data_IF_385487671306
#
_entry.id   IF_385487671306
#
_cell.length_a   1.000
_cell.length_b   1.000
_cell.length_c   1.000
_cell.angle_alpha   90.00
_cell.angle_beta   90.00
_cell.angle_gamma   90.00
#
_symmetry.space_group_name_H-M   'P 1'
#
loop_
_entity.id
_entity.type
_entity.pdbx_description
1 polymer ?
#
# COMPACT_ATOMS: atom_id res chain seq x y z
N UNK A 1 -9.58 -8.03 -21.27
CA UNK A 1 -8.02 -7.75 -19.84
C UNK A 1 -8.43 -7.35 -18.83
N UNK A 2 -9.07 -8.15 -17.69
CA UNK A 2 -8.86 -7.77 -16.43
C UNK A 2 -8.08 -8.11 -15.31
N UNK A 3 -7.47 -6.94 -14.73
CA UNK A 3 -6.57 -7.55 -13.37
C UNK A 3 -6.95 -6.22 -12.25
N UNK A 4 -6.18 -6.60 -11.29
CA UNK A 4 -6.27 -6.10 -10.14
C UNK A 4 -5.51 -3.78 -10.38
N UNK A 5 -6.66 -3.68 -9.74
CA UNK A 5 -6.55 -2.40 -9.78
C UNK A 5 -4.86 -1.32 -8.86
N UNK A 6 -4.85 -2.59 -7.76
CA UNK A 6 -3.03 -2.45 -7.62
C UNK A 6 -2.32 -2.98 -8.36
N UNK A 7 -1.88 -3.97 -8.32
CA UNK A 7 -1.72 -4.57 -9.96
C UNK A 7 -1.35 -3.32 -11.55
N UNK A 8 -2.12 -3.05 -11.40
CA UNK A 8 -2.01 -1.75 -12.48
C UNK A 8 -1.38 -0.68 -11.95
N UNK A 9 -1.48 0.07 -11.03
CA UNK A 9 -0.82 1.26 -10.23
C UNK A 9 0.54 0.75 -9.92
N UNK A 10 0.71 -0.71 -9.65
CA UNK A 10 2.34 -1.03 -9.68
C UNK A 10 3.06 -1.19 -10.81
N UNK A 11 2.31 -2.02 -12.15
CA UNK A 11 2.74 -1.80 -13.44
C UNK A 11 2.91 -0.24 -13.68
N UNK A 12 2.06 0.36 -13.82
CA UNK A 12 2.11 2.02 -13.75
C UNK A 12 3.16 2.79 -13.20
N UNK A 13 3.72 2.83 -12.06
CA UNK A 13 4.58 3.46 -11.31
C UNK A 13 6.11 2.64 -11.64
N UNK A 14 5.92 1.44 -12.30
CA UNK A 14 7.06 0.55 -12.35
C UNK A 14 7.37 1.20 -14.44
N UNK A 15 6.71 1.29 -14.98
CA UNK A 15 6.89 1.30 -15.89
C UNK A 15 7.05 2.99 -16.34
N UNK A 16 6.48 3.95 -15.78
CA UNK A 16 6.23 6.05 -16.09
C UNK A 16 6.09 6.09 -14.92
N UNK A 17 6.22 5.66 -13.62
CA UNK A 17 6.54 6.28 -11.99
C UNK A 17 8.03 6.01 -11.64
N UNK A 18 7.85 6.35 -10.32
CA UNK A 18 8.92 6.06 -9.50
C UNK A 18 9.48 4.98 -9.11
N UNK A 19 9.06 3.71 -9.94
CA UNK A 19 10.04 2.57 -10.45
C UNK A 19 10.44 2.27 -11.83
N UNK A 20 10.43 3.53 -12.35
CA UNK A 20 10.98 3.43 -13.90
C UNK A 20 12.73 3.25 -13.38
N UNK A 21 13.40 2.09 -14.46
CA UNK A 21 14.59 1.50 -14.42
C UNK A 21 15.44 0.64 -13.25
N UNK A 22 13.35 -0.21 -12.56
CA UNK A 22 14.77 -1.16 -11.58
C UNK A 22 14.19 -2.26 -12.60
N UNK A 23 14.82 -3.25 -12.01
CA UNK A 23 14.33 -4.77 -11.90
C UNK A 23 13.07 -5.41 -10.79
N UNK A 24 13.69 -5.24 -9.72
CA UNK A 24 12.83 -5.72 -8.71
C UNK A 24 12.00 -4.13 -8.09
N UNK A 25 10.26 -4.54 -7.62
CA UNK A 25 9.92 -3.51 -7.68
C UNK A 25 8.30 -4.23 -6.61
N UNK A 26 8.20 -3.41 -5.39
CA UNK A 26 7.17 -3.37 -4.97
C UNK A 26 6.54 -2.64 -5.02
N UNK A 27 5.11 -2.45 -5.14
CA UNK A 27 4.02 -1.47 -4.97
C UNK A 27 3.14 -1.50 -3.85
N UNK A 28 2.90 -0.72 -2.59
CA UNK A 28 1.98 -0.78 -1.94
C UNK A 28 1.01 0.87 -1.77
N UNK A 29 -0.17 0.20 -1.95
CA UNK A 29 -1.15 1.20 -2.29
C UNK A 29 -2.01 1.13 -0.96
N UNK A 30 -1.93 2.66 -0.14
CA UNK A 30 -2.81 2.68 1.20
C UNK A 30 -4.11 3.93 0.85
N UNK A 31 -5.06 3.16 0.61
CA UNK A 31 -6.30 3.80 0.72
C UNK A 31 -7.66 3.64 1.46
N UNK A 32 -8.59 3.03 0.87
CA UNK A 32 -9.40 2.51 1.68
C UNK A 32 -9.40 1.81 2.21
N UNK A 33 -8.40 0.60 1.84
CA UNK A 33 -7.96 -0.84 2.37
C UNK A 33 -6.10 -0.44 1.80
N UNK A 34 -5.42 -1.24 1.86
CA UNK A 34 -4.27 -1.78 1.46
C UNK A 34 -4.05 -2.76 0.40
N UNK A 35 -3.34 -2.39 -0.33
CA UNK A 35 -3.28 -3.30 -1.37
C UNK A 35 -1.62 -3.47 -1.80
N UNK A 36 -1.36 -4.51 -2.53
CA UNK A 36 0.21 -4.78 -3.12
C UNK A 36 0.07 -5.00 -4.24
N UNK A 37 1.56 -4.87 -5.20
CA UNK A 37 1.81 -5.45 -6.53
C UNK A 37 3.61 -5.61 -6.34
N UNK A 38 3.61 -6.56 -7.06
CA UNK A 38 4.88 -7.17 -7.45
C UNK A 38 5.54 -7.11 -8.67
N UNK A 39 6.72 -6.60 -8.84
CA UNK A 39 7.32 -6.81 -10.14
C UNK A 39 9.07 -7.63 -10.14
N UNK A 40 8.85 -8.60 -10.50
CA UNK A 40 9.96 -9.04 -10.51
C UNK A 40 10.68 -9.84 -11.68
N UNK A 41 11.84 -9.34 -11.79
CA UNK A 41 12.92 -9.30 -13.35
C UNK A 41 12.15 -8.55 -13.81
N UNK A 42 11.53 -7.76 -14.44
CA UNK A 42 10.91 -7.03 -14.95
C UNK A 42 9.49 -7.05 -14.99
N UNK A 43 9.10 -8.08 -14.02
CA UNK A 43 7.55 -8.40 -14.74
C UNK A 43 6.45 -8.65 -13.57
N UNK A 44 5.46 -8.18 -13.93
CA UNK A 44 4.21 -7.93 -13.06
C UNK A 44 4.35 -9.47 -12.53
N UNK A 45 4.22 -9.64 -11.76
CA UNK A 45 3.95 -11.44 -10.80
C UNK A 45 2.24 -11.54 -10.24
N UNK A 46 1.58 -12.12 -10.82
CA UNK A 46 0.39 -12.30 -10.02
C UNK A 46 -0.03 -13.65 -9.53
N UNK A 47 1.26 -14.43 -9.59
CA UNK A 47 1.55 -15.94 -8.60
C UNK A 47 0.69 -17.09 -9.48
N UNK A 48 -0.19 -17.68 -8.88
CA UNK A 48 -0.40 -19.12 -9.24
C UNK A 48 -1.90 -19.35 -9.23
N UNK A 49 -2.24 -18.63 -8.51
CA UNK A 49 -3.87 -18.16 -8.23
C UNK A 49 -4.32 -16.38 -8.48
N UNK A 50 -3.64 -15.77 -9.30
CA UNK A 50 -3.73 -14.18 -9.73
C UNK A 50 -4.26 -13.84 -8.49
N UNK A 51 -3.26 -14.37 -7.15
CA UNK A 51 -3.36 -13.49 -5.61
C UNK A 51 -1.67 -13.46 -5.32
N UNK A 52 -1.21 -12.87 -6.15
CA UNK A 52 0.35 -12.65 -5.25
C UNK A 52 0.17 -10.94 -4.98
N UNK A 53 0.96 -10.85 -4.24
CA UNK A 53 1.01 -9.41 -3.93
C UNK A 53 -0.46 -8.34 -2.74
N UNK A 54 -1.17 -9.12 -1.90
CA UNK A 54 -1.71 -9.45 -1.12
C UNK A 54 -1.44 -8.97 0.55
N UNK A 55 -0.16 -7.71 0.00
CA UNK A 55 0.86 -7.63 1.43
C UNK A 55 -0.53 -6.89 2.58
N UNK A 56 -1.46 -6.35 1.75
CA UNK A 56 -2.53 -5.80 2.65
C UNK A 56 -3.65 -6.90 3.65
N UNK A 57 -3.57 -8.38 3.80
CA UNK A 57 -3.75 -9.25 4.03
C UNK A 57 -3.05 -10.27 4.85
N UNK A 58 -1.52 -9.52 4.75
CA UNK A 58 -0.51 -10.02 5.91
C UNK A 58 -1.23 -9.86 6.98
N UNK A 59 -0.53 -10.96 7.60
CA UNK A 59 -0.91 -10.51 9.51
C UNK A 59 0.05 -10.14 10.05
N UNK A 60 0.04 -8.83 10.60
CA UNK A 60 1.20 -7.90 11.21
C UNK A 60 0.70 -7.66 12.97
N UNK A 61 -0.75 -8.38 13.15
CA UNK A 61 -0.50 -8.17 14.68
C UNK A 61 -1.78 -8.84 14.86
N UNK A 62 -0.88 -10.18 15.88
CA UNK A 62 -1.88 -11.62 16.07
C UNK A 62 -3.11 -11.27 16.77
N UNK A 63 -3.96 -11.64 16.69
CA UNK A 63 -5.62 -11.01 17.57
C UNK A 63 -6.27 -9.62 17.36
N UNK A 64 -5.40 -9.29 16.11
CA UNK A 64 -5.67 -7.25 16.16
C UNK A 64 -7.25 -7.44 15.56
N UNK A 65 -7.59 -6.25 15.12
CA UNK A 65 -8.83 -5.90 14.73
C UNK A 65 -9.15 -7.14 13.55
N UNK A 66 -10.60 -7.35 13.60
CA UNK A 66 -11.49 -8.02 12.41
C UNK A 66 -10.92 -7.23 10.87
N UNK A 67 -10.35 -8.15 10.06
CA UNK A 67 -10.79 -6.98 9.03
C UNK A 67 -11.74 -7.69 7.40
N UNK A 68 -11.86 -6.87 6.54
CA UNK A 68 -13.39 -7.22 5.93
C UNK A 68 -12.84 -8.47 4.96
N UNK A 69 -11.78 -8.89 5.14
CA UNK A 69 -11.52 -10.31 4.87
C UNK A 69 -11.82 -11.67 6.04
N UNK A 70 -12.44 -11.13 6.92
CA UNK A 70 -12.73 -11.95 7.92
C UNK A 70 -11.86 -12.42 8.82
N UNK A 71 -10.51 -12.53 8.57
CA UNK A 71 -9.34 -12.59 9.59
C UNK A 71 -8.83 -11.61 10.55
N UNK A 72 -8.49 -11.64 11.41
CA UNK A 72 -7.63 -10.87 12.17
C UNK A 72 -6.51 -10.32 12.19
N UNK A 73 -6.31 -9.30 12.28
CA UNK A 73 -5.17 -8.43 12.50
C UNK A 73 -3.88 -8.19 11.15
N UNK A 74 -4.94 -8.24 10.11
CA UNK A 74 -4.50 -7.76 8.77
C UNK A 74 -4.11 -6.46 8.77
N UNK A 75 -2.91 -6.12 8.02
CA UNK A 75 -2.26 -4.91 7.77
C UNK A 75 -3.10 -3.95 7.23
N UNK A 76 -4.29 -4.35 6.39
CA UNK A 76 -5.59 -3.27 6.26
C UNK A 76 -6.11 -3.03 6.96
N UNK A 77 -6.70 -4.17 8.16
CA UNK A 77 -7.42 -3.49 9.77
C UNK A 77 -6.76 -2.49 10.58
N UNK A 78 -5.41 -2.17 10.39
CA UNK A 78 -4.65 -1.63 11.04
C UNK A 78 -3.74 -0.36 10.49
N UNK A 79 -3.86 -0.43 9.16
CA UNK A 79 -3.65 0.65 8.74
C UNK A 79 -3.90 1.37 7.51
N UNK A 80 -5.13 0.78 6.82
CA UNK A 80 -5.94 1.49 5.87
C UNK A 80 -6.38 2.74 6.37
N UNK A 81 -6.74 3.54 5.40
CA UNK A 81 -7.77 4.80 6.07
C UNK A 81 -8.71 4.43 6.53
N UNK A 82 -9.45 3.36 6.04
CA UNK A 82 -10.76 2.59 7.24
C UNK A 82 -10.64 2.71 8.71
N UNK A 83 -9.38 1.80 8.53
CA UNK A 83 -9.24 2.03 9.89
C UNK A 83 -8.32 2.79 10.27
N UNK A 84 -7.76 3.58 10.01
CA UNK A 84 -7.05 5.84 10.47
C UNK A 84 -8.34 6.13 11.02
N UNK A 85 -9.41 5.74 10.35
CA UNK A 85 -11.03 6.49 10.75
C UNK A 85 -11.45 6.15 11.55
N UNK A 86 -11.77 4.96 11.72
CA UNK A 86 -12.26 4.39 12.84
C UNK A 86 -11.37 4.47 13.85
N UNK A 87 -10.19 4.30 13.73
CA UNK A 87 -9.50 4.53 15.09
C UNK A 87 -9.17 6.05 16.05
N UNK A 88 -9.55 7.17 14.80
CA UNK A 88 -9.66 8.45 14.97
C UNK A 88 -11.41 7.99 16.05
N UNK A 89 -12.48 7.80 15.41
CA UNK A 89 -13.68 8.11 15.76
C UNK A 89 -14.14 7.47 17.30
N UNK A 90 -13.30 5.74 17.62
CA UNK A 90 -13.38 5.89 18.83
C UNK A 90 -12.59 6.24 19.54
N UNK A 91 -11.27 7.25 19.46
CA UNK A 91 -10.46 7.69 20.57
C UNK A 91 -11.51 9.32 20.10
N UNK A 92 -12.16 9.75 19.85
CA UNK A 92 -13.61 10.57 20.22
C UNK A 92 -14.22 10.43 20.81
N UNK A 93 -14.85 9.24 20.60
CA UNK A 93 -15.80 8.86 21.42
C UNK A 93 -16.05 8.25 22.38
N UNK A 94 -14.38 7.93 22.90
CA UNK A 94 -13.96 8.35 24.38
C UNK A 94 -13.40 9.08 25.04
N UNK A 95 -13.66 10.34 24.09
CA UNK A 95 -13.44 11.82 24.76
C UNK A 95 -12.36 12.35 24.82
N UNK A 96 -11.70 11.54 24.21
CA UNK A 96 -10.08 11.93 23.63
C UNK A 96 -10.41 13.48 23.16
N UNK A 97 -8.67 14.35 23.46
CA UNK A 97 -8.62 15.62 22.70
C UNK A 97 -8.40 15.07 21.02
N UNK A 98 -9.32 15.99 20.24
CA UNK A 98 -8.39 16.39 19.08
C UNK A 98 -8.71 17.61 18.29
N UNK A 99 -8.41 17.87 17.33
CA UNK A 99 -9.10 19.12 16.29
C UNK A 99 -9.65 18.49 15.02
N UNK A 100 -10.05 17.67 15.12
CA UNK A 100 -10.89 17.13 14.07
C UNK A 100 -12.01 17.37 13.96
N UNK A 101 -13.19 17.37 15.10
CA UNK A 101 -14.09 18.25 14.94
C UNK A 101 -14.30 19.77 14.61
N UNK A 102 -12.98 20.55 15.16
CA UNK A 102 -12.90 21.76 13.95
C UNK A 102 -12.61 22.17 12.79
N UNK A 103 -12.40 20.95 12.49
CA UNK A 103 -11.57 20.67 11.33
C UNK A 103 -12.36 20.26 9.99
N UNK A 104 -13.20 19.49 10.38
CA UNK A 104 -14.32 18.59 9.33
C UNK A 104 -15.61 19.87 9.57
N UNK A 105 -15.54 20.54 10.80
CA UNK A 105 -17.24 21.56 10.00
C UNK A 105 -17.95 20.55 10.21
N UNK A 106 -18.33 19.40 9.90
CA UNK A 106 -19.41 18.57 9.59
C UNK A 106 -19.75 17.45 11.39
N UNK A 107 -20.89 17.52 11.18
CA UNK A 107 -21.77 16.43 12.69
C UNK A 107 -21.31 15.21 12.33
N UNK A 108 -21.31 14.66 10.80
CA UNK A 108 -20.98 13.34 10.17
C UNK A 108 -19.32 13.00 10.38
N UNK A 109 -18.48 13.63 10.18
CA UNK A 109 -17.49 13.62 10.60
C UNK A 109 -16.14 12.71 9.56
N UNK A 110 -17.09 13.43 8.26
CA UNK A 110 -16.20 12.96 7.04
C UNK A 110 -14.38 12.99 7.41
N UNK A 111 -13.85 11.50 7.48
CA UNK A 111 -12.76 12.29 7.57
C UNK A 111 -11.58 11.51 6.21
N UNK A 112 -11.60 12.88 5.44
CA UNK A 112 -10.58 12.54 4.64
C UNK A 112 -9.11 12.61 4.65
N UNK A 113 -8.64 12.14 3.94
CA UNK A 113 -6.88 11.79 3.85
C UNK A 113 -6.57 13.66 4.03
N UNK A 114 -6.97 14.37 3.05
CA UNK A 114 -6.44 15.73 3.67
C UNK A 114 -6.65 16.44 5.25
N UNK A 115 -7.68 16.18 5.64
CA UNK A 115 -8.45 17.08 6.97
C UNK A 115 -7.33 15.51 7.99
N UNK A 116 -6.77 14.65 7.56
CA UNK A 116 -6.24 13.64 8.27
C UNK A 116 -4.65 14.65 8.63
N UNK A 117 -4.28 14.54 7.08
CA UNK A 117 -2.73 15.52 7.21
C UNK A 117 -3.11 17.10 7.86
N UNK A 118 -4.03 17.17 7.97
CA UNK A 118 -3.86 18.81 8.54
C UNK A 118 -3.76 18.81 9.90
N UNK A 119 -4.76 17.76 10.54
CA UNK A 119 -4.65 17.42 11.69
C UNK A 119 -3.00 16.67 12.54
N UNK A 120 -2.46 16.22 11.56
CA UNK A 120 -1.56 15.81 11.83
C UNK A 120 -0.09 17.06 11.76
N UNK A 121 -0.09 18.32 10.62
CA UNK A 121 0.64 19.21 10.57
C UNK A 121 0.20 20.22 11.86
N UNK A 122 -0.89 20.33 12.57
CA UNK A 122 -1.23 21.11 13.73
C UNK A 122 -1.00 20.07 14.86
N UNK A 123 -0.25 19.50 14.97
CA UNK A 123 0.08 17.91 15.94
C UNK A 123 -0.98 17.37 16.96
N UNK A 124 -2.59 17.34 16.32
CA UNK A 124 -3.32 17.04 16.63
C UNK A 124 -2.58 15.78 17.95
N UNK A 125 -2.97 15.55 18.80
CA UNK A 125 -2.29 14.29 19.39
C UNK A 125 -3.20 12.43 19.38
N UNK A 126 -4.17 13.04 19.22
CA UNK A 126 -5.26 11.60 18.83
C UNK A 126 -4.53 11.43 16.98
N UNK A 127 -4.73 12.19 16.10
CA UNK A 127 -4.51 11.66 15.02
C UNK A 127 -2.76 10.82 14.96
N UNK A 128 -1.97 12.09 15.38
CA UNK A 128 -0.62 11.78 15.40
C UNK A 128 -0.44 9.98 16.33
N UNK A 129 -0.92 9.57 17.00
CA UNK A 129 -0.84 8.76 17.84
C UNK A 129 -1.61 7.43 17.11
N UNK A 130 -2.77 7.72 16.33
CA UNK A 130 -3.36 6.77 15.58
C UNK A 130 -2.08 6.64 14.16
N UNK A 131 -1.96 7.74 13.34
CA UNK A 131 -0.95 7.74 12.54
C UNK A 131 0.35 6.89 12.62
N UNK A 132 1.27 6.96 13.70
CA UNK A 132 2.42 6.57 14.17
C UNK A 132 2.15 5.14 14.14
N UNK A 133 1.40 4.09 14.71
CA UNK A 133 0.77 3.56 15.08
C UNK A 133 0.15 2.55 13.51
N UNK A 134 -0.41 3.22 12.74
CA UNK A 134 -0.02 2.50 10.89
C UNK A 134 0.85 2.84 10.48
N UNK A 135 2.03 3.71 10.69
CA UNK A 135 3.22 3.69 9.92
C UNK A 135 4.26 2.84 10.56
N UNK A 136 3.77 2.42 11.75
CA UNK A 136 4.65 1.24 11.94
C UNK A 136 4.28 -0.08 11.77
N UNK A 137 2.94 -0.75 11.23
CA UNK A 137 2.62 -1.52 11.52
C UNK A 137 3.12 -1.70 9.36
N UNK A 138 3.05 -0.30 8.64
CA UNK A 138 3.52 -0.08 7.73
C UNK A 138 5.07 -0.50 7.42
N UNK A 139 5.59 0.03 8.53
CA UNK A 139 6.93 -0.04 8.18
C UNK A 139 7.86 -1.42 8.62
N UNK A 140 6.88 -2.44 9.61
CA UNK A 140 7.32 -3.84 9.82
C UNK A 140 6.97 -4.67 8.23
N UNK A 141 5.70 -4.44 8.02
CA UNK A 141 5.44 -4.76 6.87
C UNK A 141 6.22 -4.89 5.97
N UNK A 142 6.70 -3.53 5.39
CA UNK A 142 8.01 -3.20 4.46
C UNK A 142 9.02 -3.66 4.73
N UNK A 143 9.42 -3.89 6.26
CA UNK A 143 10.45 -5.00 6.33
C UNK A 143 10.32 -6.08 6.43
N UNK A 144 9.20 -7.12 6.40
CA UNK A 144 8.68 -8.47 5.97
C UNK A 144 8.97 -8.51 4.58
N UNK A 145 8.61 -7.90 3.68
CA UNK A 145 8.59 -7.84 2.62
C UNK A 145 10.26 -7.74 1.32
N UNK A 146 10.91 -6.76 2.18
CA UNK A 146 12.42 -6.29 2.10
C UNK A 146 12.83 -7.50 1.68
N UNK A 147 12.86 -8.31 3.36
CA UNK A 147 13.32 -9.33 3.49
C UNK A 147 13.38 -10.70 3.17
N UNK A 148 12.09 -10.82 2.81
CA UNK A 148 11.67 -11.86 1.68
C UNK A 148 11.91 -11.87 -0.16
N UNK A 149 11.76 -10.49 -0.39
CA UNK A 149 11.92 -10.16 -1.60
C UNK A 149 13.34 -9.73 -2.51
N UNK A 150 13.90 -8.86 -1.18
CA UNK A 150 14.96 -7.93 -1.57
C UNK A 150 14.77 -7.04 -2.59
N UNK A 151 13.97 -5.94 -2.84
CA UNK A 151 13.44 -5.27 -4.29
C UNK A 151 14.48 -4.25 -4.03
N UNK A 152 14.79 -3.33 -5.18
CA UNK A 152 15.40 -2.35 -5.35
C UNK A 152 14.46 -1.44 -4.67
N UNK A 153 13.41 -1.33 -4.96
CA UNK A 153 12.63 -0.05 -4.56
C UNK A 153 11.31 -0.50 -3.87
N UNK A 154 10.79 0.32 -2.95
CA UNK A 154 8.81 -0.29 -2.56
C UNK A 154 8.47 1.10 -2.86
N UNK A 155 7.47 1.00 -3.49
CA UNK A 155 6.81 2.35 -3.81
C UNK A 155 5.44 2.44 -3.30
N UNK A 156 5.52 3.53 -2.22
CA UNK A 156 4.39 3.75 -2.07
C UNK A 156 2.80 4.64 -2.65
N UNK A 157 1.89 4.43 -2.53
CA UNK A 157 0.87 4.87 -3.41
C UNK A 157 -0.48 5.26 -2.49
N UNK A 158 -1.50 5.66 -3.06
CA UNK A 158 -2.86 5.73 -2.65
C UNK A 158 -2.66 7.02 -1.92
N UNK A 159 -4.34 7.55 -1.74
CA UNK A 159 -4.51 8.75 -1.12
C UNK A 159 -4.61 9.15 0.48
N UNK A 160 -3.63 8.26 1.39
CA UNK A 160 -2.81 8.37 2.26
C UNK A 160 -1.64 8.90 2.28
N UNK A 161 -0.84 8.34 1.33
CA UNK A 161 0.38 8.97 1.06
C UNK A 161 0.32 10.14 0.10
N UNK A 162 -0.54 10.38 -1.01
CA UNK A 162 -0.41 11.45 -1.55
C UNK A 162 -0.98 12.90 -0.64
N UNK A 163 -1.62 12.44 0.40
CA UNK A 163 -2.25 13.98 0.80
C UNK A 163 -0.84 14.26 1.83
N UNK A 164 0.45 13.67 2.26
CA UNK A 164 1.31 13.87 3.47
C UNK A 164 2.86 13.46 2.64
N UNK A 165 2.70 13.03 1.31
CA UNK A 165 4.19 12.57 1.04
C UNK A 165 5.29 12.16 1.77
N UNK A 166 6.11 12.54 1.92
CA UNK A 166 7.58 12.00 2.58
C UNK A 166 7.36 11.81 3.92
N UNK A 167 6.41 12.86 4.64
CA UNK A 167 6.18 13.07 6.26
C UNK A 167 5.21 11.54 6.73
N UNK A 168 4.58 10.83 5.58
CA UNK A 168 3.96 9.56 6.05
C UNK A 168 5.03 8.70 5.95
N UNK A 169 6.01 8.69 4.90
CA UNK A 169 7.23 7.97 4.42
C UNK A 169 8.35 7.82 5.51
N UNK A 170 8.31 9.12 6.20
CA UNK A 170 9.88 8.68 7.19
C UNK A 170 9.29 8.32 8.02
N UNK A 171 8.39 8.18 8.98
CA UNK A 171 8.33 7.32 10.24
C UNK A 171 8.51 5.21 9.53
N UNK A 172 8.05 5.15 8.58
CA UNK A 172 7.85 4.21 7.39
C UNK A 172 9.43 3.37 7.08
N UNK A 173 9.88 4.71 6.83
CA UNK A 173 11.73 4.04 6.27
C UNK A 173 12.51 3.85 7.48
N UNK A 174 12.10 4.95 8.58
CA UNK A 174 13.19 3.86 9.75
C UNK A 174 12.60 2.81 10.42
N UNK A 175 11.62 2.87 10.67
CA UNK A 175 10.71 1.10 11.39
C UNK A 175 11.33 0.27 10.33
N UNK A 176 11.13 0.11 9.03
CA UNK A 176 11.32 -0.83 8.30
C UNK A 176 13.35 -1.47 8.37
N UNK A 177 13.66 -0.46 7.93
CA UNK A 177 15.38 -0.24 8.39
C UNK A 177 15.50 -0.47 9.67
N UNK A 178 14.88 -0.85 10.33
CA UNK A 178 15.49 -1.17 11.80
C UNK A 178 15.42 -2.89 11.88
N UNK A 179 14.20 -3.29 10.94
CA UNK A 179 14.12 -4.65 10.83
C UNK A 179 14.29 -5.25 9.79
N UNK A 180 15.36 -4.60 8.75
CA UNK A 180 16.05 -5.52 7.82
C UNK A 180 17.02 -6.57 8.88
N UNK A 181 17.14 -8.10 8.35
CA UNK A 181 18.04 -8.50 8.30
C UNK A 181 19.28 -8.66 7.78
N UNK A 182 19.07 -7.91 6.93
CA UNK A 182 20.31 -7.14 5.99
C UNK A 182 20.77 -5.80 6.51
N UNK A 183 21.92 -5.66 7.56
CA UNK A 183 22.04 -4.19 7.76
C UNK A 183 22.81 -3.47 6.60
N UNK A 184 23.90 -4.20 5.81
CA UNK A 184 24.83 -3.20 5.31
C UNK A 184 23.97 -3.13 3.91
N UNK A 185 23.97 -1.90 3.70
CA UNK A 185 24.22 -1.56 2.19
C UNK A 185 22.02 -1.06 2.36
N UNK A 186 21.47 -1.24 3.64
CA UNK A 186 20.01 -1.10 3.54
C UNK A 186 19.37 0.27 3.15
N UNK A 187 20.17 1.35 2.82
CA UNK A 187 19.93 2.56 2.47
C UNK A 187 19.45 2.41 0.32
N UNK A 188 19.98 1.24 0.06
CA UNK A 188 20.32 0.78 -1.38
C UNK A 188 18.63 0.38 -1.41
N UNK A 189 18.14 -0.26 -0.48
CA UNK A 189 16.32 -0.34 -1.07
C UNK A 189 15.84 0.89 -0.68
N UNK A 190 15.17 1.53 -1.53
CA UNK A 190 14.31 2.71 -1.81
C UNK A 190 13.25 2.66 -1.39
N UNK A 191 12.87 3.52 -0.46
CA UNK A 191 11.18 3.41 -0.23
C UNK A 191 11.13 4.97 -0.79
N UNK A 192 9.90 5.12 -1.79
CA UNK A 192 9.54 6.09 -2.36
C UNK A 192 8.08 6.42 -2.40
N UNK A 193 7.74 7.79 -2.38
CA UNK A 193 6.25 8.04 -2.64
C UNK A 193 5.85 7.59 -4.45
N UNK A 194 4.49 7.38 -4.51
CA UNK A 194 4.79 7.31 -6.14
C UNK A 194 4.49 8.30 -6.88
N UNK A 195 4.90 8.39 -7.88
CA UNK A 195 4.50 9.52 -8.84
C UNK A 195 3.35 10.10 -9.35
N UNK A 196 2.49 9.16 -9.60
CA UNK A 196 1.58 8.70 -11.18
C UNK A 196 0.33 9.29 -10.48
N UNK A 197 -0.13 9.28 -9.27
CA UNK A 197 -1.18 9.48 -8.31
C UNK A 197 -2.21 8.43 -9.46
N UNK A 198 -3.52 9.27 -9.01
CA UNK A 198 -4.89 8.61 -9.33
C UNK A 198 -4.59 7.89 -10.80
N UNK A 199 -3.57 8.79 -11.61
CA UNK A 199 -3.07 7.91 -13.29
C UNK A 199 -2.80 6.72 -12.82
N UNK A 200 -1.65 6.63 -11.65
CA UNK A 200 -1.46 4.75 -12.17
C UNK A 200 -1.37 4.09 -12.46
N UNK A 201 -3.03 3.67 -12.14
CA UNK A 201 -4.31 2.38 -12.73
C UNK A 201 -3.94 2.43 -14.61
N UNK A 202 -4.50 3.98 -14.80
CA UNK A 202 -5.30 3.65 -16.26
C UNK A 202 -3.90 4.15 -16.79
N UNK A 203 -2.13 4.15 -16.70
CA UNK A 203 -1.56 4.20 -17.15
C UNK A 203 -0.76 2.73 -17.10
N UNK A 204 -1.09 2.34 -15.99
CA UNK A 204 -0.58 0.68 -15.98
C UNK A 204 -1.51 -0.27 -16.97
N UNK A 205 -2.73 0.09 -17.11
CA UNK A 205 -3.40 -0.89 -18.12
C UNK A 205 -3.34 -0.56 -19.30
N UNK A 206 -2.66 0.57 -19.84
CA UNK A 206 -2.19 1.23 -21.17
C UNK A 206 -0.78 0.17 -21.11
N UNK A 207 -0.39 0.19 -20.12
CA UNK A 207 0.94 -0.34 -20.45
C UNK A 207 1.01 -2.26 -20.93
N UNK A 208 -0.01 -2.46 -19.44
CA UNK A 208 -0.54 -4.11 -19.56
C UNK A 208 -0.77 -4.41 -21.11
N UNK A 209 -1.56 -3.53 -21.88
CA UNK A 209 -2.00 -3.78 -23.14
C UNK A 209 -1.10 -3.56 -24.03
N UNK A 210 -0.06 -2.63 -24.05
CA UNK A 210 0.98 -2.56 -25.11
C UNK A 210 1.72 -4.02 -24.85
N UNK A 211 2.08 -4.39 -23.75
CA UNK A 211 3.33 -5.36 -23.44
C UNK A 211 2.62 -6.81 -23.58
N UNK A 212 1.49 -7.24 -23.74
CA UNK A 212 0.58 -8.05 -24.52
C UNK A 212 0.81 -8.04 -26.05
N UNK A 213 0.10 -7.29 -26.50
CA UNK A 213 0.16 -6.58 -27.83
C UNK A 213 1.92 -6.86 -28.39
N UNK A 214 3.28 -6.91 -27.96
CA UNK A 214 3.90 -6.73 -27.99
C UNK A 214 4.71 -8.36 -27.81
N UNK A 215 3.99 -9.61 -27.15
CA UNK A 215 4.52 -10.56 -27.00
C UNK A 215 5.13 -11.04 -25.84
N UNK A 216 4.89 -9.69 -25.02
CA UNK A 216 5.89 -9.94 -23.70
C UNK A 216 4.95 -10.28 -22.87
N UNK A 217 3.95 -11.29 -22.63
CA UNK A 217 2.88 -11.40 -21.31
C UNK A 217 2.39 -13.28 -21.69
N UNK A 218 2.42 -13.41 -22.81
CA UNK A 218 1.93 -15.00 -22.68
C UNK A 218 2.41 -15.58 -21.76
N UNK A 219 2.03 -15.87 -20.36
CA UNK A 219 2.01 -17.25 -19.59
C UNK A 219 1.93 -18.54 -20.20
N UNK A 220 2.25 -19.94 -20.08
CA UNK A 220 2.04 -20.82 -20.76
C UNK A 220 0.57 -21.37 -20.40
N UNK A 221 -0.21 -20.83 -19.41
CA UNK A 221 -1.80 -20.95 -18.84
C UNK A 221 -2.84 -19.70 -20.16
N UNK A 222 -1.97 -18.80 -20.30
CA UNK A 222 -3.14 -18.26 -21.26
C UNK A 222 -3.37 -18.98 -22.80
N UNK A 223 -2.05 -20.13 -22.68
CA UNK A 223 -2.51 -21.68 -24.03
C UNK A 223 -3.83 -22.35 -23.69
N UNK A 224 -4.34 -22.73 -22.56
CA UNK A 224 -5.29 -24.10 -22.10
C UNK A 224 -6.81 -23.46 -22.00
N UNK A 225 -7.66 -23.33 -22.66
CA UNK A 225 -8.74 -23.04 -22.39
C UNK A 225 -9.70 -24.22 -21.92
N UNK A 226 -9.00 -25.29 -21.75
CA UNK A 226 -9.70 -26.41 -21.16
C UNK A 226 -10.05 -26.58 -19.45
N UNK A 227 -9.48 -25.41 -18.73
CA UNK A 227 -9.05 -25.49 -17.87
C UNK A 227 -10.15 -23.98 -16.94
N UNK A 228 -11.03 -23.73 -17.52
CA UNK A 228 -12.37 -22.73 -17.50
C UNK A 228 -13.46 -23.41 -16.93
N UNK A 229 -13.79 -24.64 -16.70
CA UNK A 229 -15.05 -25.13 -16.41
C UNK A 229 -14.88 -25.99 -14.88
N UNK A 230 -15.54 -25.40 -13.98
CA UNK A 230 -15.94 -25.95 -12.78
C UNK A 230 -16.65 -27.26 -12.93
N UNK A 231 -16.11 -28.07 -11.87
CA UNK A 231 -17.48 -29.49 -11.91
C UNK A 231 -18.32 -29.23 -11.51
#
# INVERSE_FOLDING_TARGET
CVDDDVNLGTLGEYRMGAGRGTRDMVGIFVGTGVGGGLILDGKLRTGFRHAAGEVGHMVVLADGPVCGCGRRGCLEAVASRTAIERDIRLGLQAGRESLIPELTKDKALHLTSGIIARAMEKGDPLVSEVMRRAQWYLGLLTASVVNLIDPEVVVFGGGVVEAMDDDFLAPIRVTARQHYIQKMDADRVRIVPGTLGDYAAVLGAAALVRDRAAGCGRTPRDRNPALLLPP
#
